data_IF_666964594985
#
_entry.id   IF_666964594985
#
_cell.length_a   1.000
_cell.length_b   1.000
_cell.length_c   1.000
_cell.angle_alpha   90.00
_cell.angle_beta   90.00
_cell.angle_gamma   90.00
#
_symmetry.space_group_name_H-M   'P 1'
#
loop_
_entity.id
_entity.type
_entity.pdbx_description
1 polymer ?
#
# COMPACT_ATOMS: atom_id res chain seq x y z
N UNK A 1 -6.44 -19.99 6.32
CA UNK A 1 -7.25 -19.09 7.07
C UNK A 1 -8.56 -19.24 6.93
N UNK A 2 -10.03 -19.05 8.39
CA UNK A 2 -11.30 -19.02 8.00
C UNK A 2 -11.44 -17.42 7.88
N UNK A 3 -12.76 -17.73 6.85
CA UNK A 3 -13.23 -16.75 6.40
C UNK A 3 -13.50 -15.46 6.66
N UNK A 4 -14.23 -15.80 8.55
CA UNK A 4 -14.67 -14.64 9.21
C UNK A 4 -13.31 -13.69 9.62
N UNK A 5 -12.38 -14.69 10.22
CA UNK A 5 -10.72 -13.77 10.17
C UNK A 5 -10.17 -13.17 9.35
N UNK A 6 -11.14 -13.63 7.69
CA UNK A 6 -10.03 -12.73 6.41
C UNK A 6 -11.05 -11.36 6.46
N UNK A 7 -12.35 -11.60 6.58
CA UNK A 7 -12.74 -10.47 6.80
C UNK A 7 -12.61 -9.07 8.17
N UNK A 8 -12.40 -10.24 9.01
CA UNK A 8 -12.10 -9.21 10.18
C UNK A 8 -10.42 -8.14 9.85
N UNK A 9 -9.51 -9.01 9.21
CA UNK A 9 -8.34 -8.73 8.38
C UNK A 9 -8.40 -7.46 7.66
N UNK A 10 -9.69 -7.75 6.49
CA UNK A 10 -9.70 -6.58 5.86
C UNK A 10 -10.81 -5.07 6.29
N UNK A 11 -10.96 -5.48 7.41
CA UNK A 11 -11.89 -4.31 8.23
C UNK A 11 -11.22 -3.63 8.86
N UNK A 12 -10.73 -2.61 8.72
CA UNK A 12 -10.03 -1.19 9.39
C UNK A 12 -10.77 -0.96 10.48
N UNK A 13 -9.83 -0.44 11.37
CA UNK A 13 -10.62 0.37 12.37
C UNK A 13 -10.77 1.81 12.06
N UNK A 14 -12.00 2.39 12.33
CA UNK A 14 -12.17 4.13 12.00
C UNK A 14 -11.25 5.05 12.92
N UNK A 15 -10.65 6.16 12.40
CA UNK A 15 -10.24 7.07 13.36
C UNK A 15 -11.29 7.64 13.92
N UNK A 16 -10.83 7.98 15.39
CA UNK A 16 -11.94 8.32 16.61
C UNK A 16 -12.47 9.49 15.70
N UNK A 17 -11.93 10.62 15.23
CA UNK A 17 -12.62 11.62 14.72
C UNK A 17 -13.81 11.23 13.66
N UNK A 18 -13.38 10.38 13.23
CA UNK A 18 -14.45 10.23 12.04
C UNK A 18 -15.89 9.10 12.82
N UNK A 19 -15.15 8.21 13.80
CA UNK A 19 -16.59 8.00 14.57
C UNK A 19 -17.29 8.59 15.13
N UNK A 20 -16.64 10.12 15.79
CA UNK A 20 -17.17 11.30 15.87
C UNK A 20 -18.61 12.29 15.44
N UNK A 21 -17.36 12.23 14.06
CA UNK A 21 -18.38 12.42 13.24
C UNK A 21 -19.57 11.77 12.50
N UNK A 22 -19.29 10.69 12.63
CA UNK A 22 -20.80 9.03 11.90
C UNK A 22 -21.64 9.37 13.35
N UNK A 23 -21.38 9.01 14.55
CA UNK A 23 -21.94 9.15 15.84
C UNK A 23 -22.86 10.63 15.75
N UNK A 24 -22.57 12.30 15.31
CA UNK A 24 -23.01 13.21 15.24
C UNK A 24 -23.89 12.96 14.18
N UNK A 25 -24.04 12.46 12.87
CA UNK A 25 -24.90 12.63 11.91
C UNK A 25 -26.11 11.09 12.42
N UNK A 26 -25.67 10.43 12.80
CA UNK A 26 -26.48 9.64 13.19
C UNK A 26 -27.76 9.90 14.14
N UNK A 27 -27.23 10.95 14.74
CA UNK A 27 -27.76 11.56 16.11
C UNK A 27 -28.50 12.35 15.84
N UNK A 28 -28.55 13.43 14.58
CA UNK A 28 -29.04 14.31 13.98
C UNK A 28 -30.26 13.96 13.46
N UNK A 29 -29.61 13.00 12.42
CA UNK A 29 -30.50 12.22 11.34
C UNK A 29 -31.61 11.25 12.13
N UNK A 30 -31.37 10.75 13.21
CA UNK A 30 -32.28 9.57 13.71
C UNK A 30 -31.88 8.19 13.34
N UNK A 31 -31.13 8.17 11.93
CA UNK A 31 -31.03 6.92 11.21
C UNK A 31 -29.94 6.76 11.05
N UNK A 32 -29.78 5.40 10.52
CA UNK A 32 -28.36 4.99 9.50
C UNK A 32 -28.47 4.36 8.41
N UNK A 33 -27.46 4.44 7.52
CA UNK A 33 -27.18 3.57 6.32
C UNK A 33 -27.46 2.36 7.49
N UNK A 34 -27.99 1.31 6.29
CA UNK A 34 -28.15 -0.64 6.26
C UNK A 34 -26.56 -0.95 6.77
N UNK A 35 -26.50 -1.77 8.00
CA UNK A 35 -25.10 -2.33 7.62
C UNK A 35 -25.56 -3.80 7.12
N UNK A 36 -24.43 -4.50 6.71
CA UNK A 36 -24.02 -5.33 5.48
C UNK A 36 -23.61 -6.59 5.91
N UNK A 37 -24.12 -8.09 6.08
CA UNK A 37 -24.61 -9.38 7.03
C UNK A 37 -23.49 -10.40 5.60
N UNK A 38 -23.16 -11.17 6.04
CA UNK A 38 -22.24 -12.31 5.19
C UNK A 38 -22.53 -13.27 6.24
N UNK A 39 -23.03 -14.45 5.80
CA UNK A 39 -22.95 -15.41 6.57
C UNK A 39 -23.00 -15.09 8.38
N UNK A 40 -23.64 -14.45 9.25
CA UNK A 40 -23.84 -13.92 10.18
C UNK A 40 -22.41 -12.94 11.01
N UNK A 41 -21.42 -12.78 9.32
CA UNK A 41 -20.19 -11.79 10.19
C UNK A 41 -20.79 -10.22 9.45
N UNK A 42 -20.49 -9.03 9.78
CA UNK A 42 -20.53 -7.77 9.79
C UNK A 42 -19.50 -7.65 8.63
N UNK A 43 -19.99 -7.14 7.49
CA UNK A 43 -18.72 -7.09 5.88
C UNK A 43 -19.29 -5.61 5.97
N UNK A 44 -19.95 -4.83 6.39
CA UNK A 44 -19.70 -3.19 6.53
C UNK A 44 -20.88 -2.68 7.36
N UNK A 45 -19.87 -1.63 8.09
CA UNK A 45 -21.10 -1.20 9.03
C UNK A 45 -21.03 -1.39 10.33
N UNK A 46 -19.92 -1.90 11.04
CA UNK A 46 -19.60 -2.46 12.03
C UNK A 46 -19.94 -1.10 13.29
N UNK A 47 -19.16 0.07 12.93
CA UNK A 47 -18.85 1.26 13.68
C UNK A 47 -20.51 2.27 13.74
N UNK A 48 -20.98 1.73 12.30
CA UNK A 48 -22.46 2.16 12.67
C UNK A 48 -23.66 1.26 13.90
N UNK A 49 -23.47 -0.23 13.51
CA UNK A 49 -24.08 -0.61 14.33
C UNK A 49 -23.57 -0.67 15.77
N UNK A 50 -22.38 -0.86 16.24
CA UNK A 50 -22.23 -0.29 17.45
C UNK A 50 -22.52 1.47 18.09
N UNK A 51 -22.30 2.43 17.10
CA UNK A 51 -23.62 3.47 17.02
C UNK A 51 -24.74 3.49 17.39
N UNK A 52 -25.65 3.09 16.92
CA UNK A 52 -26.93 3.10 16.71
C UNK A 52 -27.03 2.61 18.19
N UNK A 53 -26.72 1.02 18.47
CA UNK A 53 -27.29 0.30 19.97
C UNK A 53 -26.40 1.16 21.00
N UNK A 54 -25.36 2.44 20.58
CA UNK A 54 -25.22 2.89 22.36
C UNK A 54 -26.15 4.31 21.99
N UNK A 55 -26.57 4.74 20.91
CA UNK A 55 -27.67 5.99 20.93
C UNK A 55 -29.08 5.35 21.09
N UNK A 56 -29.20 4.13 21.11
CA UNK A 56 -30.83 3.11 20.94
C UNK A 56 -31.71 4.07 19.62
N UNK A 57 -31.10 3.74 18.20
CA UNK A 57 -30.79 3.99 16.99
C UNK A 57 -31.17 2.61 16.30
N UNK A 58 -32.84 2.32 15.90
CA UNK A 58 -32.48 0.78 14.87
C UNK A 58 -32.09 1.08 13.67
N UNK A 59 -31.29 0.08 13.36
CA UNK A 59 -30.44 0.40 12.30
C UNK A 59 -30.78 -0.93 11.56
N UNK A 60 -30.99 -0.98 10.09
CA UNK A 60 -31.37 -2.10 9.14
C UNK A 60 -30.09 -2.74 9.11
N UNK A 61 -30.38 -4.00 8.89
CA UNK A 61 -29.23 -5.39 8.52
C UNK A 61 -29.87 -5.99 6.89
N UNK A 62 -28.98 -5.83 6.34
CA UNK A 62 -29.28 -6.41 5.29
C UNK A 62 -28.47 -7.90 4.36
N UNK A 63 -28.27 -8.57 4.19
CA UNK A 63 -27.98 -9.84 3.61
C UNK A 63 -27.05 -9.49 2.73
N UNK A 64 -25.46 -9.59 2.03
CA UNK A 64 -24.88 -9.39 1.52
C UNK A 64 -26.13 -10.69 0.15
N UNK A 65 -26.08 -10.25 -1.08
CA UNK A 65 -26.77 -11.07 -2.14
C UNK A 65 -25.61 -11.25 -2.98
N UNK A 66 -24.05 -11.33 -3.10
CA UNK A 66 -23.27 -11.79 -3.78
C UNK A 66 -23.25 -13.57 -3.66
N UNK A 67 -22.69 -13.90 -4.74
CA UNK A 67 -22.83 -15.92 -4.50
C UNK A 67 -21.22 -15.94 -4.40
N UNK A 68 -20.23 -15.46 -4.06
CA UNK A 68 -18.90 -15.97 -4.00
C UNK A 68 -18.07 -15.15 -2.77
N UNK A 69 -17.23 -16.10 -2.47
CA UNK A 69 -16.52 -15.01 -1.40
C UNK A 69 -15.80 -14.01 -2.00
N UNK A 70 -15.17 -14.09 -3.06
CA UNK A 70 -14.22 -13.19 -3.76
C UNK A 70 -14.79 -12.32 -4.04
N UNK A 71 -16.74 -11.92 -4.43
CA UNK A 71 -16.92 -11.18 -4.86
C UNK A 71 -17.43 -10.17 -3.24
N UNK A 72 -17.39 -11.06 -2.27
CA UNK A 72 -17.57 -9.97 -0.99
C UNK A 72 -16.16 -9.59 -0.31
N UNK A 73 -15.11 -10.50 -0.81
CA UNK A 73 -13.77 -9.51 -0.64
C UNK A 73 -13.53 -8.39 -1.22
N UNK A 74 -13.98 -8.00 -2.98
CA UNK A 74 -13.86 -7.37 -3.42
C UNK A 74 -14.83 -5.83 -2.85
N UNK A 75 -16.09 -6.57 -2.53
CA UNK A 75 -16.41 -5.15 -1.79
C UNK A 75 -16.60 -4.47 -0.58
N UNK A 76 -15.68 -5.20 0.42
CA UNK A 76 -15.36 -5.11 1.59
C UNK A 76 -14.09 -4.44 1.01
N UNK A 77 -13.36 -4.63 0.42
CA UNK A 77 -12.18 -3.29 0.02
C UNK A 77 -12.50 -2.32 -0.70
N UNK A 78 -13.56 -2.47 -1.37
CA UNK A 78 -13.95 -1.48 -2.33
C UNK A 78 -15.14 -0.16 -1.36
N UNK A 79 -15.53 -0.66 -0.27
CA UNK A 79 -15.99 0.14 0.81
C UNK A 79 -15.19 0.79 1.78
N UNK A 80 -14.13 -0.25 1.98
CA UNK A 80 -12.78 0.53 2.68
C UNK A 80 -11.97 1.63 1.94
N UNK A 81 -12.20 1.34 0.83
CA UNK A 81 -11.30 2.50 -0.21
C UNK A 81 -11.90 3.66 -0.70
N UNK A 82 -13.33 3.77 -0.01
CA UNK A 82 -14.20 4.93 0.08
C UNK A 82 -13.64 6.03 0.66
N UNK A 83 -13.14 5.31 2.39
CA UNK A 83 -12.65 6.29 3.42
C UNK A 83 -11.65 7.16 3.07
N UNK A 84 -11.49 7.94 3.37
CA UNK A 84 -10.03 8.91 3.37
C UNK A 84 -9.33 8.86 4.33
N UNK A 85 -9.59 8.38 5.95
CA UNK A 85 -8.85 8.13 6.71
C UNK A 85 -7.51 7.52 6.74
N UNK A 86 -7.84 6.25 5.82
CA UNK A 86 -6.91 5.04 5.80
C UNK A 86 -5.72 5.36 5.16
N UNK A 87 -4.53 4.93 6.13
CA UNK A 87 -3.20 5.06 5.36
C UNK A 87 -2.92 4.80 4.30
N UNK A 88 -1.52 4.78 3.86
CA UNK A 88 -1.21 4.41 2.23
C UNK A 88 -0.69 2.89 2.60
N UNK A 89 -0.37 2.01 3.17
CA UNK A 89 0.22 0.96 3.22
C UNK A 89 -1.24 0.33 3.55
N UNK A 90 -2.47 0.25 4.08
CA UNK A 90 -3.89 -0.05 4.21
C UNK A 90 -4.73 0.01 2.58
N UNK A 91 -4.68 1.24 1.82
CA UNK A 91 -5.07 1.51 0.67
C UNK A 91 -4.14 0.23 0.07
N UNK A 92 -3.00 0.62 -0.20
CA UNK A 92 -2.32 -0.70 -1.18
C UNK A 92 -2.47 -1.74 -1.01
N UNK A 93 -2.62 -2.09 0.43
CA UNK A 93 -2.92 -3.82 0.71
C UNK A 93 -4.36 -4.01 0.63
N UNK A 94 -5.71 -2.93 0.23
CA UNK A 94 -6.67 -3.11 -0.23
C UNK A 94 -7.09 -3.24 -1.82
N UNK A 95 -6.38 -2.48 -2.28
CA UNK A 95 -5.94 -2.19 -3.93
C UNK A 95 -5.24 -3.50 -4.33
N UNK A 96 -4.26 -4.04 -3.73
CA UNK A 96 -3.80 -5.49 -4.17
C UNK A 96 -4.86 -6.49 -3.85
N UNK A 97 -5.23 -6.57 -2.64
CA UNK A 97 -5.86 -7.62 -1.91
C UNK A 97 -7.03 -8.04 -3.13
N UNK A 98 -7.83 -6.54 -3.64
CA UNK A 98 -9.31 -6.61 -4.69
C UNK A 98 -8.67 -7.18 -5.74
N UNK A 99 -7.06 -7.14 -6.37
CA UNK A 99 -6.84 -7.90 -7.73
C UNK A 99 -6.40 -9.02 -7.25
N UNK A 100 -5.76 -9.51 -6.21
CA UNK A 100 -5.93 -10.52 -6.22
C UNK A 100 -6.67 -11.74 -6.39
N UNK A 101 -7.77 -11.61 -5.45
CA UNK A 101 -8.96 -11.84 -5.56
C UNK A 101 -9.76 -12.09 -6.79
N UNK A 102 -9.29 -11.28 -7.95
CA UNK A 102 -10.12 -11.39 -9.09
C UNK A 102 -9.33 -12.40 -9.78
N UNK A 103 -8.26 -12.29 -9.64
CA UNK A 103 -7.26 -13.74 -10.12
C UNK A 103 -7.51 -14.99 -9.52
N UNK A 104 -7.93 -15.28 -8.20
CA UNK A 104 -8.20 -16.28 -7.68
C UNK A 104 -9.71 -17.00 -7.86
N UNK A 105 -10.38 -15.87 -7.98
CA UNK A 105 -11.64 -16.18 -8.50
C UNK A 105 -11.81 -17.26 -9.85
N UNK A 106 -10.83 -16.16 -10.98
CA UNK A 106 -10.79 -16.69 -12.17
C UNK A 106 -9.91 -18.32 -12.63
N UNK A 107 -8.90 -18.16 -11.48
CA UNK A 107 -7.95 -19.28 -11.66
C UNK A 107 -8.75 -20.60 -10.72
N UNK A 108 -9.85 -20.22 -9.61
CA UNK A 108 -10.74 -21.43 -9.27
C UNK A 108 -11.85 -21.73 -10.35
N UNK A 109 -12.41 -20.94 -10.94
CA UNK A 109 -13.42 -21.52 -11.88
C UNK A 109 -12.88 -22.35 -13.12
N UNK A 110 -11.76 -21.96 -13.27
CA UNK A 110 -10.82 -22.40 -14.69
C UNK A 110 -10.40 -24.06 -13.83
N UNK A 111 -10.27 -24.29 -12.77
CA UNK A 111 -9.85 -25.46 -12.24
C UNK A 111 -11.17 -26.27 -12.00
N UNK A 112 -12.04 -25.85 -11.58
CA UNK A 112 -13.27 -26.03 -11.22
C UNK A 112 -14.10 -27.21 -12.64
N UNK A 113 -13.68 -26.33 -13.54
CA UNK A 113 -13.98 -26.63 -15.10
C UNK A 113 -13.10 -27.65 -15.55
N UNK A 114 -11.74 -27.82 -15.06
CA UNK A 114 -10.58 -28.55 -15.68
C UNK A 114 -9.87 -29.68 -14.05
N UNK A 115 -10.22 -30.13 -14.00
CA UNK A 115 -10.08 -31.00 -12.71
C UNK A 115 -8.41 -31.35 -12.84
N UNK A 116 -7.98 -31.72 -14.14
CA UNK A 116 -7.19 -32.56 -14.66
C UNK A 116 -5.74 -31.38 -15.05
N UNK A 117 -6.09 -30.21 -14.79
CA UNK A 117 -5.07 -29.32 -15.55
C UNK A 117 -4.27 -28.87 -13.95
N UNK A 118 -2.89 -29.08 -13.57
CA UNK A 118 -2.30 -28.82 -12.48
C UNK A 118 -2.08 -27.34 -12.80
N UNK A 119 -2.04 -26.73 -13.58
CA UNK A 119 -1.37 -24.70 -13.65
C UNK A 119 -2.43 -24.28 -14.67
N UNK A 120 -2.71 -23.12 -14.30
CA UNK A 120 -4.20 -22.49 -14.99
C UNK A 120 -3.41 -21.54 -15.91
N UNK A 121 -3.29 -21.75 -17.46
CA UNK A 121 -2.68 -21.02 -18.60
C UNK A 121 -2.77 -19.51 -18.67
N UNK A 122 -1.79 -18.60 -18.25
CA UNK A 122 -1.66 -17.47 -18.38
C UNK A 122 -2.69 -16.47 -19.23
N UNK A 123 -3.14 -17.06 -20.45
CA UNK A 123 -3.70 -16.61 -21.20
C UNK A 123 -5.07 -16.64 -20.20
N UNK A 124 -5.95 -17.39 -19.84
CA UNK A 124 -6.90 -17.95 -19.15
C UNK A 124 -7.47 -16.68 -17.66
N UNK A 125 -6.21 -15.97 -17.24
CA UNK A 125 -5.92 -14.85 -16.13
C UNK A 125 -5.88 -13.80 -16.47
N UNK A 126 -5.52 -13.77 -17.76
CA UNK A 126 -5.21 -12.53 -18.50
C UNK A 126 -4.92 -11.03 -17.60
N UNK A 127 -3.73 -11.86 -17.33
CA UNK A 127 -3.95 -10.97 -15.68
C UNK A 127 -3.53 -9.28 -16.11
N UNK A 128 -2.49 -9.48 -17.63
CA UNK A 128 -1.90 -7.60 -17.83
C UNK A 128 -3.27 -6.86 -17.73
N UNK A 129 -4.77 -7.27 -18.31
CA UNK A 129 -5.41 -6.66 -19.02
C UNK A 129 -6.71 -6.44 -17.74
N UNK A 130 -6.60 -7.75 -16.67
CA UNK A 130 -7.43 -7.54 -15.32
C UNK A 130 -6.34 -6.39 -14.70
N UNK A 131 -5.42 -6.55 -14.60
CA UNK A 131 -4.65 -5.73 -13.48
C UNK A 131 -4.91 -3.73 -14.42
N UNK A 132 -5.01 -3.59 -15.63
CA UNK A 132 -5.22 -2.96 -16.45
C UNK A 132 -6.75 -2.20 -16.06
N UNK A 133 -7.53 -3.07 -16.03
CA UNK A 133 -9.25 -2.61 -15.97
C UNK A 133 -9.05 -2.31 -14.16
N UNK A 134 -8.61 -3.05 -13.18
CA UNK A 134 -8.86 -2.41 -12.10
C UNK A 134 -7.43 -1.02 -11.27
N UNK A 135 -6.67 -1.01 -12.56
CA UNK A 135 -5.56 0.25 -12.58
C UNK A 135 -6.26 1.20 -12.81
N UNK A 136 -7.21 1.09 -13.75
CA UNK A 136 -8.12 2.17 -14.26
C UNK A 136 -9.52 2.99 -13.12
N UNK A 137 -9.97 1.62 -12.41
CA UNK A 137 -10.95 2.21 -11.10
C UNK A 137 -10.02 3.12 -10.41
N UNK A 138 -8.94 2.70 -9.98
CA UNK A 138 -8.07 3.42 -8.60
C UNK A 138 -7.48 4.69 -9.18
N UNK A 139 -7.31 4.75 -10.57
CA UNK A 139 -6.40 6.02 -11.32
C UNK A 139 -4.53 5.30 -10.80
N UNK A 140 -4.43 3.90 -11.15
CA UNK A 140 -3.42 3.28 -11.08
C UNK A 140 -2.49 3.26 -12.02
N UNK A 141 -1.57 3.06 -12.57
CA UNK A 141 -0.70 2.20 -13.22
C UNK A 141 -1.07 0.82 -13.47
N UNK A 142 -1.37 -0.29 -14.40
CA UNK A 142 -1.18 -1.61 -14.32
C UNK A 142 0.12 -2.26 -13.15
N UNK A 143 1.49 -1.42 -13.34
CA UNK A 143 2.90 -1.97 -12.77
C UNK A 143 2.78 -1.55 -11.52
N UNK A 144 1.91 -0.70 -10.73
CA UNK A 144 1.24 -0.49 -9.89
C UNK A 144 0.36 -1.60 -9.27
N UNK A 145 -0.31 -1.80 -9.65
CA UNK A 145 -1.22 -2.48 -9.22
C UNK A 145 -0.55 -4.09 -8.90
N UNK A 146 0.44 -4.55 -9.58
CA UNK A 146 1.03 -5.95 -9.64
C UNK A 146 2.20 -5.55 -8.43
N UNK A 147 2.53 -4.51 -8.38
CA UNK A 147 3.11 -4.36 -7.00
C UNK A 147 2.47 -4.33 -5.52
N UNK A 148 1.54 -4.19 -5.73
CA UNK A 148 0.31 -3.87 -4.49
C UNK A 148 -0.26 -5.25 -4.45
N UNK A 149 -0.04 -6.08 -5.32
CA UNK A 149 -0.45 -7.74 -5.03
C UNK A 149 0.42 -8.72 -4.13
N UNK A 150 2.02 -7.97 -5.11
CA UNK A 150 2.86 -8.70 -4.32
C UNK A 150 2.95 -8.10 -3.07
N UNK A 151 3.08 -7.02 -2.87
CA UNK A 151 2.91 -6.34 -1.66
C UNK A 151 2.14 -7.30 -0.90
N UNK A 152 0.80 -7.21 -0.94
CA UNK A 152 -0.63 -8.30 0.08
C UNK A 152 -0.74 -9.31 0.12
N UNK A 153 0.44 -9.96 -0.97
CA UNK A 153 0.94 -11.47 -1.01
C UNK A 153 1.86 -11.38 0.52
N UNK A 154 2.52 -10.92 0.29
CA UNK A 154 3.93 -10.60 1.25
C UNK A 154 3.08 -10.64 2.64
N UNK A 155 2.36 -9.65 2.67
CA UNK A 155 2.00 -8.89 4.28
C UNK A 155 0.63 -10.73 4.39
N UNK A 156 -0.07 -11.27 3.49
CA UNK A 156 -0.98 -12.43 4.09
C UNK A 156 -0.46 -13.65 4.90
N UNK A 157 1.04 -13.61 4.13
CA UNK A 157 2.63 -14.54 4.31
C UNK A 157 2.80 -14.18 5.85
N UNK A 158 3.30 -13.00 6.08
CA UNK A 158 3.83 -12.19 7.23
C UNK A 158 2.48 -12.78 8.61
N UNK A 159 1.12 -12.11 8.29
CA UNK A 159 0.41 -12.19 9.14
C UNK A 159 0.17 -13.73 9.66
N UNK A 160 0.07 -14.74 8.73
CA UNK A 160 -0.17 -15.88 9.22
C UNK A 160 1.05 -16.52 10.36
N UNK A 161 2.10 -15.83 10.30
CA UNK A 161 3.22 -16.29 11.17
C UNK A 161 3.40 -15.15 12.64
N UNK A 162 3.08 -13.85 12.21
CA UNK A 162 3.66 -12.64 13.10
C UNK A 162 1.93 -11.20 12.68
N UNK A 163 1.15 -12.20 12.87
CA UNK A 163 -0.29 -10.51 12.91
C UNK A 163 0.39 -9.51 13.59
N UNK A 164 0.90 -9.70 14.62
CA UNK A 164 1.36 -7.92 15.60
C UNK A 164 1.98 -7.16 14.31
N UNK A 165 2.89 -7.21 13.54
CA UNK A 165 3.93 -7.17 12.99
C UNK A 165 3.17 -6.48 11.56
N UNK A 166 2.44 -6.75 11.08
CA UNK A 166 1.61 -6.90 9.80
C UNK A 166 0.31 -5.65 10.40
N UNK A 167 0.16 -5.77 11.57
CA UNK A 167 -0.79 -4.44 12.49
C UNK A 167 0.00 -3.32 12.22
N UNK A 168 1.85 -3.07 13.26
CA UNK A 168 2.33 -2.14 13.15
C UNK A 168 2.37 -1.37 11.05
N UNK A 169 2.31 -2.14 10.10
CA UNK A 169 3.13 -2.03 9.33
C UNK A 169 1.96 -1.59 8.06
N UNK A 170 0.75 -2.12 8.64
CA UNK A 170 -0.71 -1.55 7.56
C UNK A 170 -0.71 -0.04 8.73
N UNK A 171 -0.77 0.25 9.72
CA UNK A 171 -0.87 1.81 10.42
C UNK A 171 0.01 2.52 9.60
N UNK A 172 1.23 2.01 8.92
CA UNK A 172 2.46 2.98 9.11
C UNK A 172 3.65 3.14 10.02
N UNK A 173 3.43 2.70 11.37
CA UNK A 173 3.72 2.78 11.98
C UNK A 173 5.09 2.43 12.22
N UNK A 174 5.36 1.14 11.67
CA UNK A 174 6.27 0.63 10.60
C UNK A 174 6.70 0.68 9.52
N UNK A 175 7.70 0.98 8.37
CA UNK A 175 7.84 1.64 7.64
C UNK A 175 8.79 0.01 6.97
N UNK A 176 8.50 -0.28 5.72
CA UNK A 176 8.94 -1.84 5.19
C UNK A 176 9.25 -1.34 3.82
N UNK A 177 10.11 -1.84 2.86
CA UNK A 177 10.33 -2.14 1.53
C UNK A 177 10.00 -3.21 1.26
N UNK A 178 9.07 -3.51 -0.41
CA UNK A 178 8.57 -4.61 -0.59
C UNK A 178 9.59 -5.69 -0.72
N UNK A 179 10.73 -5.44 -0.91
CA UNK A 179 11.93 -6.58 -0.89
C UNK A 179 11.85 -7.19 0.13
N UNK A 180 12.05 -6.15 1.28
CA UNK A 180 12.55 -6.71 3.21
C UNK A 180 11.04 -7.70 3.86
N UNK A 181 10.21 -6.82 2.83
CA UNK A 181 8.75 -7.81 2.90
C UNK A 181 8.76 -8.82 2.39
N UNK A 182 9.30 -9.35 1.12
CA UNK A 182 9.04 -10.87 0.64
C UNK A 182 10.17 -11.55 1.26
N UNK A 183 11.62 -10.84 2.28
CA UNK A 183 11.99 -11.81 2.78
C UNK A 183 11.45 -12.59 4.32
N UNK A 184 10.91 -11.21 4.44
CA UNK A 184 9.99 -11.70 5.99
C UNK A 184 9.00 -12.53 5.74
N UNK A 185 8.37 -12.64 4.74
CA UNK A 185 7.49 -13.42 3.96
C UNK A 185 7.78 -15.11 4.52
N UNK A 186 8.90 -15.28 3.92
CA UNK A 186 9.93 -16.47 4.14
C UNK A 186 10.42 -16.87 5.04
N UNK A 187 10.59 -16.16 6.23
CA UNK A 187 11.11 -16.30 7.89
C UNK A 187 9.87 -16.90 8.23
N UNK A 188 10.81 -17.88 9.00
CA UNK A 188 10.16 -18.68 10.12
C UNK A 188 9.28 -18.21 11.45
N UNK A 189 8.46 -18.38 11.65
CA UNK A 189 7.65 -17.50 13.10
C UNK A 189 8.52 -17.04 13.79
N UNK A 190 9.62 -18.51 14.87
CA UNK A 190 10.20 -17.60 15.56
C UNK A 190 10.99 -16.57 15.75
N UNK A 191 11.64 -16.84 14.03
CA UNK A 191 12.52 -15.38 13.75
C UNK A 191 11.28 -14.21 13.85
N UNK A 192 10.68 -14.26 13.14
CA UNK A 192 9.77 -13.12 12.89
C UNK A 192 9.15 -12.50 14.52
N UNK A 193 8.68 -13.54 15.31
CA UNK A 193 8.27 -13.19 16.90
C UNK A 193 9.91 -12.75 17.48
N UNK A 194 10.99 -12.98 17.70
CA UNK A 194 12.10 -12.01 18.21
C UNK A 194 12.07 -11.20 17.07
N UNK A 195 11.70 -10.82 16.10
CA UNK A 195 12.45 -9.42 15.13
C UNK A 195 11.42 -8.80 15.88
N UNK A 196 10.22 -8.79 16.04
CA UNK A 196 9.01 -8.26 16.55
C UNK A 196 8.97 -7.37 17.73
N UNK A 197 9.92 -8.30 19.02
CA UNK A 197 10.31 -8.10 20.11
C UNK A 197 11.43 -7.20 20.46
N UNK A 198 12.36 -7.48 19.53
CA UNK A 198 13.54 -6.38 18.73
C UNK A 198 13.04 -5.12 18.72
N UNK A 199 12.22 -4.98 17.62
CA UNK A 199 11.22 -3.83 16.86
C UNK A 199 10.41 -2.57 17.78
N UNK A 200 10.26 -3.91 18.63
CA UNK A 200 8.84 -2.84 19.83
C UNK A 200 10.00 -2.61 21.25
N UNK A 201 10.78 -3.36 21.69
CA UNK A 201 12.45 -3.16 22.29
C UNK A 201 12.99 -1.76 22.60
N UNK A 202 13.17 -1.27 20.84
CA UNK A 202 13.95 -0.48 20.16
C UNK A 202 13.36 0.36 19.81
N UNK A 203 12.22 0.49 19.84
CA UNK A 203 11.37 1.51 18.98
C UNK A 203 11.42 1.75 16.93
N UNK A 204 12.25 0.65 17.02
CA UNK A 204 12.37 0.71 14.99
C UNK A 204 10.61 1.00 14.50
N UNK A 205 11.41 2.13 13.77
CA UNK A 205 10.45 2.56 12.83
C UNK A 205 10.47 2.19 11.20
N UNK A 206 11.80 1.42 10.91
CA UNK A 206 11.70 1.28 9.80
C UNK A 206 12.81 -0.47 9.40
N UNK A 207 12.19 -1.12 9.02
CA UNK A 207 12.91 -2.48 8.81
C UNK A 207 13.42 -1.84 7.29
N UNK A 208 14.73 -2.81 7.36
CA UNK A 208 15.64 -2.95 5.94
C UNK A 208 16.32 -4.29 6.21
N UNK A 209 16.64 -4.46 4.92
CA UNK A 209 17.51 -6.22 4.95
C UNK A 209 18.73 -6.35 5.70
N UNK A 210 19.47 -5.06 6.18
CA UNK A 210 20.15 -5.26 6.85
C UNK A 210 20.22 -5.59 8.45
N UNK A 211 18.99 -5.38 8.95
CA UNK A 211 18.21 -5.45 10.23
C UNK A 211 18.08 -7.19 10.20
N UNK A 212 17.59 -7.97 9.14
CA UNK A 212 17.09 -9.36 8.79
C UNK A 212 18.45 -10.27 9.60
N UNK A 213 17.91 -11.66 9.92
CA UNK A 213 19.38 -12.37 9.91
C UNK A 213 19.69 -12.90 9.06
N UNK A 214 21.10 -12.84 8.41
CA UNK A 214 21.60 -13.07 7.07
C UNK A 214 21.29 -14.72 7.06
N UNK A 215 20.51 -15.33 6.39
CA UNK A 215 20.62 -17.13 6.28
C UNK A 215 22.29 -17.27 5.83
N UNK A 216 22.57 -18.03 6.66
CA UNK A 216 24.09 -18.19 6.18
C UNK A 216 23.77 -19.80 5.21
N UNK A 217 23.98 -19.55 3.86
CA UNK A 217 24.17 -20.25 2.67
C UNK A 217 24.89 -21.78 3.14
N UNK A 218 24.64 -23.10 4.39
CA UNK A 218 24.99 -23.80 4.21
C UNK A 218 25.90 -24.88 3.04
N UNK A 219 26.83 -24.14 2.18
CA UNK A 219 27.69 -24.65 1.22
C UNK A 219 28.79 -24.92 1.92
N UNK A 220 28.56 -26.04 1.86
CA UNK A 220 30.46 -27.16 2.35
C UNK A 220 31.23 -27.12 1.39
N UNK A 221 32.14 -26.18 1.94
CA UNK A 221 33.51 -25.47 1.39
C UNK A 221 34.29 -27.14 1.88
N UNK A 222 34.60 -27.55 1.42
CA UNK A 222 35.66 -29.01 1.48
C UNK A 222 36.55 -28.02 0.73
N UNK A 223 37.38 -27.92 1.89
CA UNK A 223 39.01 -27.23 1.93
C UNK A 223 40.06 -27.49 0.75
N UNK A 224 40.01 -26.66 -0.07
CA UNK A 224 41.12 -26.67 -1.01
C UNK A 224 42.26 -26.09 -0.83
N UNK A 225 43.22 -26.00 0.05
CA UNK A 225 44.52 -25.32 0.23
C UNK A 225 45.40 -24.95 -0.91
N UNK A 226 44.95 -24.04 -1.84
CA UNK A 226 46.13 -23.45 -2.72
C UNK A 226 46.27 -22.09 -2.69
N UNK A 227 47.31 -21.89 -1.94
CA UNK A 227 48.28 -20.26 -1.71
C UNK A 227 48.10 -19.80 -3.41
N UNK A 228 47.35 -18.45 -3.68
CA UNK A 228 47.89 -17.37 -4.50
C UNK A 228 47.91 -16.33 -3.75
N UNK A 229 48.77 -15.48 -3.82
CA UNK A 229 48.70 -13.91 -3.54
C UNK A 229 48.09 -13.32 -3.91
N UNK A 230 48.37 -11.85 -3.35
CA UNK A 230 46.59 -10.76 -3.32
C UNK A 230 46.86 -10.24 -4.18
N UNK A 231 46.32 -10.33 -5.42
CA UNK A 231 46.13 -9.17 -6.22
C UNK A 231 44.32 -8.93 -6.48
N UNK A 232 44.49 -7.47 -6.14
CA UNK A 232 43.27 -6.57 -6.44
C UNK A 232 41.88 -7.06 -6.15
N UNK A 233 41.02 -7.25 -5.12
CA UNK A 233 39.99 -7.18 -3.99
C UNK A 233 39.33 -5.85 -4.64
N UNK A 234 38.32 -5.99 -5.66
CA UNK A 234 37.80 -4.58 -5.98
C UNK A 234 37.10 -3.77 -4.25
N UNK A 235 37.39 -2.91 -4.57
CA UNK A 235 36.77 -2.42 -3.15
C UNK A 235 35.19 -2.07 -3.17
N UNK A 236 34.34 -2.54 -1.83
CA UNK A 236 33.54 -2.36 -2.09
C UNK A 236 33.35 -0.93 -1.78
N UNK A 237 32.36 -0.59 -3.14
CA UNK A 237 32.19 0.83 -3.40
C UNK A 237 30.83 1.38 -2.00
N UNK A 238 31.89 2.05 -1.13
CA UNK A 238 31.32 2.84 0.18
C UNK A 238 30.15 3.69 -0.75
N UNK A 239 28.60 3.32 -0.28
CA UNK A 239 27.68 4.09 -0.23
C UNK A 239 28.40 5.38 -0.31
N UNK A 240 27.93 6.20 -1.18
CA UNK A 240 28.05 7.84 -1.30
C UNK A 240 27.17 8.27 -0.15
N UNK A 241 28.66 9.24 0.39
CA UNK A 241 27.89 9.76 1.28
C UNK A 241 26.83 10.74 0.97
N UNK A 242 25.87 11.13 1.97
CA UNK A 242 25.04 11.86 1.49
C UNK A 242 25.50 13.21 0.79
N UNK A 243 25.12 13.89 -0.36
CA UNK A 243 25.53 14.85 -0.65
C UNK A 243 24.16 15.94 -1.29
N UNK A 244 23.79 17.15 -0.36
CA UNK A 244 22.72 17.93 -0.62
C UNK A 244 23.16 18.71 -1.93
N UNK A 245 24.13 18.84 -2.44
CA UNK A 245 24.24 19.04 -3.82
C UNK A 245 23.69 18.07 -4.88
N UNK A 246 24.35 16.93 -4.88
CA UNK A 246 23.13 15.93 -5.30
C UNK A 246 22.12 15.87 -5.89
N UNK A 247 21.30 16.22 -4.44
CA UNK A 247 19.88 16.06 -4.92
C UNK A 247 19.26 16.98 -5.03
N UNK A 248 19.48 18.11 -5.14
CA UNK A 248 19.56 19.46 -5.23
C UNK A 248 19.82 19.67 -7.11
N UNK A 249 21.07 18.89 -7.60
CA UNK A 249 21.21 18.53 -8.98
C UNK A 249 20.21 17.45 -9.72
N UNK A 250 19.31 16.56 -8.93
CA UNK A 250 19.02 16.24 -9.52
C UNK A 250 17.27 16.15 -9.69
N UNK A 251 16.62 17.04 -8.74
CA UNK A 251 15.70 17.75 -9.33
C UNK A 251 15.77 18.80 -10.03
N UNK A 252 16.80 19.81 -9.91
CA UNK A 252 17.63 20.46 -10.70
C UNK A 252 16.88 19.54 -12.38
N UNK A 253 17.47 18.89 -12.67
CA UNK A 253 17.20 17.84 -14.01
C UNK A 253 15.85 17.46 -14.24
N UNK A 254 15.15 17.25 -13.20
CA UNK A 254 13.90 16.53 -13.48
C UNK A 254 12.90 17.34 -13.95
N UNK A 255 12.66 18.88 -13.48
CA UNK A 255 11.64 19.98 -13.55
C UNK A 255 11.65 20.08 -14.75
N UNK A 256 12.84 20.44 -15.78
CA UNK A 256 12.60 20.38 -16.94
C UNK A 256 11.69 20.09 -17.77
N UNK A 257 11.85 18.43 -17.54
CA UNK A 257 11.06 17.29 -17.98
C UNK A 257 9.93 17.37 -17.92
N UNK A 258 9.48 17.49 -16.25
CA UNK A 258 8.09 18.40 -15.75
C UNK A 258 7.39 19.10 -17.11
N UNK A 259 7.81 20.37 -16.85
CA UNK A 259 7.27 21.39 -17.84
C UNK A 259 7.20 21.28 -18.79
N UNK A 260 8.62 20.49 -19.52
CA UNK A 260 8.07 19.66 -21.04
C UNK A 260 6.66 18.87 -21.56
N UNK A 261 5.89 17.85 -19.98
CA UNK A 261 5.07 17.47 -20.61
C UNK A 261 3.75 18.03 -19.67
N UNK A 262 3.64 19.34 -19.09
CA UNK A 262 2.75 20.05 -19.10
C UNK A 262 2.05 20.86 -20.25
N UNK A 263 3.57 21.44 -20.75
CA UNK A 263 3.46 22.24 -22.03
C UNK A 263 2.65 21.16 -23.42
N UNK A 264 3.12 20.10 -23.09
CA UNK A 264 2.70 19.53 -24.25
C UNK A 264 1.61 18.58 -24.29
N UNK A 265 0.67 18.49 -22.55
CA UNK A 265 -0.38 18.17 -22.63
C UNK A 265 -1.52 19.88 -22.76
N UNK A 266 -0.90 21.07 -22.32
CA UNK A 266 -1.40 21.84 -22.99
C UNK A 266 -1.71 22.15 -24.72
N UNK A 267 -0.33 21.96 -25.29
CA UNK A 267 -1.02 22.02 -26.45
C UNK A 267 -1.51 20.89 -27.42
N UNK A 268 -1.65 19.92 -26.76
CA UNK A 268 -2.02 18.99 -27.66
C UNK A 268 -3.83 18.50 -26.91
N UNK A 269 -3.96 18.83 -25.35
CA UNK A 269 -5.85 18.13 -24.98
C UNK A 269 -6.47 19.20 -25.45
N UNK A 270 -7.74 18.75 -25.93
CA UNK A 270 -8.82 19.96 -26.20
C UNK A 270 -9.94 20.07 -24.56
N UNK A 271 -9.46 20.58 -23.95
CA UNK A 271 -9.65 21.03 -23.07
C UNK A 271 -11.10 21.45 -23.06
N UNK A 272 -11.96 21.54 -23.54
CA UNK A 272 -13.21 21.88 -24.39
C UNK A 272 -13.98 20.64 -24.11
N UNK A 273 -13.36 19.57 -24.52
CA UNK A 273 -14.06 18.04 -24.84
C UNK A 273 -14.07 17.49 -23.79
N UNK A 274 -12.87 17.80 -22.83
CA UNK A 274 -12.24 16.45 -21.82
C UNK A 274 -13.03 16.91 -20.85
N UNK A 275 -13.59 15.45 -19.87
CA UNK A 275 -14.67 15.62 -18.99
C UNK A 275 -14.58 16.46 -18.07
N UNK A 276 -15.46 16.66 -17.59
CA UNK A 276 -15.24 17.70 -15.97
C UNK A 276 -14.47 17.16 -15.14
N UNK A 277 -14.69 15.85 -14.66
CA UNK A 277 -13.98 15.10 -13.83
C UNK A 277 -12.18 15.15 -14.07
N UNK A 278 -12.22 14.74 -15.38
CA UNK A 278 -10.63 15.01 -15.69
C UNK A 278 -9.78 16.36 -15.76
N UNK A 279 -10.94 17.56 -16.29
CA UNK A 279 -10.47 19.07 -15.48
C UNK A 279 -10.31 19.39 -14.01
N UNK A 280 -11.11 19.06 -13.26
CA UNK A 280 -11.10 18.74 -11.90
C UNK A 280 -9.97 18.20 -11.15
N UNK A 281 -9.80 17.15 -11.55
CA UNK A 281 -8.52 16.49 -11.20
C UNK A 281 -7.47 17.30 -11.86
N UNK A 282 -6.97 17.49 -12.94
CA UNK A 282 -5.75 18.31 -13.24
C UNK A 282 -5.73 19.64 -12.42
N UNK A 283 -6.77 20.32 -12.51
CA UNK A 283 -6.86 21.50 -11.69
C UNK A 283 -6.44 21.21 -9.79
N UNK A 284 -6.63 20.37 -9.53
CA UNK A 284 -6.08 20.00 -8.26
C UNK A 284 -4.70 19.34 -7.99
N UNK A 285 -4.29 18.59 -8.93
CA UNK A 285 -2.98 18.34 -8.95
C UNK A 285 -1.93 19.66 -9.28
N UNK A 286 -2.49 20.45 -9.90
CA UNK A 286 -1.96 21.83 -10.43
C UNK A 286 -1.62 22.40 -9.19
N UNK A 287 -2.79 22.63 -8.49
CA UNK A 287 -2.76 23.42 -7.11
C UNK A 287 -1.45 22.89 -6.12
N UNK A 288 -1.98 21.57 -5.89
CA UNK A 288 -0.73 21.08 -5.39
C UNK A 288 0.92 21.08 -5.42
N UNK A 289 0.60 21.29 -7.12
CA UNK A 289 2.25 21.05 -7.53
C UNK A 289 2.68 22.36 -7.16
N UNK A 290 1.75 23.95 -7.45
CA UNK A 290 1.81 24.95 -7.64
C UNK A 290 2.53 25.36 -5.76
N UNK A 291 1.50 24.81 -4.96
CA UNK A 291 1.51 25.11 -3.88
C UNK A 291 3.28 24.49 -3.06
N UNK A 292 3.44 23.18 -3.58
CA UNK A 292 5.02 22.87 -3.19
C UNK A 292 6.03 23.36 -3.70
N UNK A 293 5.95 23.90 -5.01
CA UNK A 293 7.27 24.65 -5.94
C UNK A 293 7.11 25.90 -4.92
N UNK A 294 6.06 26.65 -4.53
CA UNK A 294 6.27 28.19 -3.64
C UNK A 294 6.69 27.66 -2.95
N UNK A 295 6.54 26.36 -1.60
CA UNK A 295 6.65 26.27 -0.50
C UNK A 295 8.76 26.04 -0.55
N UNK A 296 8.63 25.09 -1.41
CA UNK A 296 10.12 24.61 -1.67
C UNK A 296 11.27 25.67 -2.10
N UNK A 297 10.83 26.76 -3.12
CA UNK A 297 11.27 27.93 -3.46
C UNK A 297 11.26 29.36 -2.18
N UNK A 298 10.28 28.93 -1.38
CA UNK A 298 10.15 29.97 0.10
C UNK A 298 11.72 29.37 0.55
N UNK A 299 11.59 28.29 0.80
CA UNK A 299 12.43 27.65 1.80
C UNK A 299 13.72 28.37 1.48
N UNK A 300 13.89 28.18 -0.08
CA UNK A 300 15.41 28.00 -0.25
C UNK A 300 16.07 29.63 -0.56
N UNK A 301 14.87 30.90 -0.98
CA UNK A 301 14.85 32.21 -0.58
C UNK A 301 15.20 32.57 0.80
N UNK A 302 14.85 32.37 1.78
CA UNK A 302 15.20 31.99 3.25
C UNK A 302 16.34 31.81 3.29
N UNK A 303 16.67 30.52 3.24
CA UNK A 303 17.96 30.59 3.49
C UNK A 303 19.16 31.11 2.95
N UNK A 304 18.85 31.66 1.55
CA UNK A 304 20.10 32.39 0.68
C UNK A 304 19.94 33.80 1.39
N UNK A 305 18.52 34.24 1.93
CA UNK A 305 18.58 35.56 2.44
C UNK A 305 19.50 35.78 3.63
N UNK A 306 19.19 34.96 4.79
CA UNK A 306 19.30 34.80 6.14
C UNK A 306 20.95 34.39 6.06
N UNK A 307 21.06 33.78 5.05
CA UNK A 307 22.51 32.60 5.66
C UNK A 307 23.66 33.92 4.73
N UNK A 308 23.52 34.56 4.37
CA UNK A 308 24.25 35.94 3.76
C UNK A 308 25.27 36.51 4.90
N UNK A 309 25.36 36.68 6.38
CA UNK A 309 25.60 37.17 7.16
C UNK A 309 26.60 36.51 7.95
N UNK A 310 26.61 34.87 7.45
CA UNK A 310 28.00 33.96 8.65
C UNK A 310 29.04 34.02 7.86
N UNK A 311 29.74 34.46 7.11
CA UNK A 311 31.13 34.24 6.33
C UNK A 311 31.87 35.39 5.71
N UNK A 312 31.60 36.45 6.68
CA UNK A 312 32.60 37.55 6.27
C UNK A 312 33.06 38.25 7.78
N UNK A 313 34.15 36.65 8.74
CA UNK A 313 35.19 37.14 9.78
C UNK A 313 36.25 36.40 9.42
#
# INVERSE_FOLDING_TARGET
MDKAQEIDNLLFPMKHEKITELQNSIKVEGKAEPVITWHDNIVDGRERKDICERLNVSVEEKNWSGKSWYEICRYICERQLERDDLPLPMRRYLVGKSFHTYIQEIEKSYREEHPDCEEVPAHITKRQKTASNVAHLYDLSYATIIKYESFTIAMDKVREKQPGLVGEFLKGEIRVALGTLEQLADMEKEELDSLFKDVQKHGIDHITGAILPQKQSAETIEEVATTVEPEDVPSIRKLPKYDPDAELSSLTLTIPSWISSIERTRDRANFKEASMRSKLKLIQQLYVLEHTVIKVKTEIEEIYLHGGEANYE
#
